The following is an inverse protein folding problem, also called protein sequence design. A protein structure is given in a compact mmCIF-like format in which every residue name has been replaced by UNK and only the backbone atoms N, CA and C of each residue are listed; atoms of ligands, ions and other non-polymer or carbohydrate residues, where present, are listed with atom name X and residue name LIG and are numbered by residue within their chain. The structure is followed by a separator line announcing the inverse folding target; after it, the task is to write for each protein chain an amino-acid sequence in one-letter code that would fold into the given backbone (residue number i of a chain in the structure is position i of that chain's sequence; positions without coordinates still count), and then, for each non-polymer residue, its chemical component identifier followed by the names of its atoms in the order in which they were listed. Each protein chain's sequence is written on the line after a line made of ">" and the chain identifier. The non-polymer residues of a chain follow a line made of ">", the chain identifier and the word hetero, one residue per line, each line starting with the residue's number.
data_IF_190952115457
#
_entry.id   IF_190952115457
#
_cell.length_a   1.000
_cell.length_b   1.000
_cell.length_c   1.000
_cell.angle_alpha   90.00
_cell.angle_beta   90.00
_cell.angle_gamma   90.00
#
_symmetry.space_group_name_H-M   'P 1'
#
loop_
_entity.id
_entity.type
_entity.pdbx_description
1 polymer ?
#
# COMPACT_ATOMS: atom_id res chain seq x y z
N UNK A 1 -4.83 19.78 7.85
CA UNK A 1 -4.39 20.68 8.24
C UNK A 1 -3.08 21.00 7.80
N UNK A 2 -2.73 22.06 7.06
CA UNK A 2 -1.54 22.07 6.27
C UNK A 2 -0.45 23.08 6.78
N UNK A 3 0.80 22.23 7.22
CA UNK A 3 1.92 22.98 7.21
C UNK A 3 2.66 23.50 6.12
N UNK A 4 3.08 24.88 6.54
CA UNK A 4 4.10 25.42 5.34
C UNK A 4 5.88 25.85 6.35
N UNK A 5 6.66 25.57 5.24
CA UNK A 5 8.25 25.63 6.24
C UNK A 5 9.04 25.62 4.98
N UNK A 6 9.86 26.64 4.98
CA UNK A 6 11.70 26.54 3.87
C UNK A 6 12.63 25.68 4.54
N UNK A 7 13.11 24.62 3.70
CA UNK A 7 13.50 23.87 3.74
C UNK A 7 15.05 23.42 2.50
N UNK A 8 15.68 22.42 2.83
CA UNK A 8 16.83 22.68 1.40
C UNK A 8 16.05 20.35 1.41
N UNK A 9 16.91 20.39 -0.04
CA UNK A 9 16.65 19.08 -0.25
C UNK A 9 18.19 18.76 -0.20
N UNK A 10 18.59 17.59 0.72
CA UNK A 10 20.05 16.91 0.90
C UNK A 10 19.81 15.16 0.40
N UNK A 11 20.95 15.22 0.09
CA UNK A 11 21.35 13.65 0.01
C UNK A 11 22.21 12.74 1.06
N UNK A 12 21.40 11.54 1.34
CA UNK A 12 22.50 11.00 2.44
C UNK A 12 22.12 9.05 1.70
N UNK A 13 23.40 8.42 1.58
CA UNK A 13 23.44 7.26 1.29
C UNK A 13 22.34 7.27 -0.19
N UNK A 14 22.52 7.75 -0.98
CA UNK A 14 22.42 7.96 -2.62
C UNK A 14 20.65 8.15 -2.50
N UNK A 15 19.91 8.48 -1.41
CA UNK A 15 18.57 8.88 -1.21
C UNK A 15 18.43 10.30 -0.99
N UNK A 16 17.53 11.01 -1.17
CA UNK A 16 17.37 12.60 -1.24
C UNK A 16 15.89 12.69 -0.23
N UNK A 17 16.17 13.09 0.61
CA UNK A 17 15.26 14.34 1.96
C UNK A 17 15.13 15.48 2.15
N UNK A 18 14.09 15.27 2.56
CA UNK A 18 13.85 16.93 3.58
C UNK A 18 13.75 16.59 4.78
N UNK A 19 14.64 17.63 5.98
CA UNK A 19 14.39 17.69 6.86
C UNK A 19 13.48 18.80 7.49
N UNK A 20 12.39 17.87 8.22
CA UNK A 20 11.38 18.89 8.82
C UNK A 20 11.50 19.59 10.06
N UNK A 21 11.78 20.91 10.17
CA UNK A 21 12.59 21.65 10.69
C UNK A 21 11.68 21.99 12.31
N UNK A 22 10.71 21.40 12.56
CA UNK A 22 9.57 21.32 13.78
C UNK A 22 9.74 19.72 14.18
N UNK A 23 9.03 19.70 15.67
CA UNK A 23 8.89 18.37 16.16
C UNK A 23 7.31 18.56 16.03
N UNK A 24 7.66 17.43 14.76
CA UNK A 24 6.05 16.50 13.99
C UNK A 24 5.01 15.97 15.30
N UNK A 25 5.69 15.64 16.63
CA UNK A 25 4.53 15.05 17.30
C UNK A 25 3.52 16.53 18.30
N UNK A 26 4.60 16.80 18.30
CA UNK A 26 4.04 18.61 19.13
C UNK A 26 3.04 19.22 18.04
N UNK A 27 3.66 19.27 16.92
CA UNK A 27 2.26 20.12 16.04
C UNK A 27 1.59 19.44 15.73
N UNK A 28 1.59 18.59 14.67
CA UNK A 28 0.48 17.50 14.36
C UNK A 28 -0.42 16.52 15.34
N UNK A 29 0.13 15.87 16.84
CA UNK A 29 -0.25 15.32 17.45
C UNK A 29 -0.35 13.88 17.09
N UNK A 30 0.81 13.60 16.36
CA UNK A 30 0.46 12.44 15.55
C UNK A 30 1.27 11.55 15.90
N UNK A 31 1.66 10.29 16.25
CA UNK A 31 3.24 9.64 16.53
C UNK A 31 3.04 8.13 15.53
N UNK A 32 4.09 7.66 15.09
CA UNK A 32 4.63 6.86 14.25
C UNK A 32 4.85 6.97 12.83
N UNK A 33 3.65 6.04 12.29
CA UNK A 33 4.22 6.43 10.64
C UNK A 33 3.29 6.94 10.25
N UNK A 34 3.69 8.38 9.56
CA UNK A 34 2.55 9.53 9.15
C UNK A 34 2.97 9.68 7.74
N UNK A 35 1.61 9.39 7.41
CA UNK A 35 1.36 9.37 6.05
C UNK A 35 1.05 10.88 5.38
N UNK A 36 1.67 11.30 4.37
CA UNK A 36 1.96 12.78 3.87
C UNK A 36 1.44 13.10 2.68
N UNK A 37 0.58 14.08 2.37
CA UNK A 37 0.57 14.54 1.32
C UNK A 37 1.83 16.09 1.17
N UNK A 38 2.70 15.98 0.68
CA UNK A 38 4.08 17.08 0.29
C UNK A 38 3.45 18.04 -1.24
N UNK A 39 3.70 19.09 -1.48
CA UNK A 39 3.86 20.30 -2.11
C UNK A 39 4.92 20.98 -2.31
N UNK A 40 5.50 20.92 -3.61
CA UNK A 40 6.77 21.78 -3.51
C UNK A 40 6.67 22.24 -4.94
N UNK A 41 7.02 23.71 -5.20
CA UNK A 41 6.91 24.34 -6.68
C UNK A 41 5.81 23.97 -7.65
N UNK A 42 4.43 23.47 -6.51
CA UNK A 42 3.24 23.09 -7.48
C UNK A 42 3.41 21.33 -7.99
N UNK A 43 4.63 20.57 -7.75
CA UNK A 43 4.48 19.62 -7.85
C UNK A 43 3.73 18.66 -6.48
N UNK A 44 3.20 18.25 -6.23
CA UNK A 44 2.41 17.27 -5.03
C UNK A 44 2.75 15.78 -5.21
N UNK A 45 2.91 15.02 -4.52
CA UNK A 45 3.24 13.64 -4.19
C UNK A 45 2.92 13.09 -2.64
N UNK A 46 2.53 11.98 -2.39
CA UNK A 46 2.69 11.08 -1.18
C UNK A 46 3.78 10.80 -1.03
N UNK A 47 3.96 10.25 0.72
CA UNK A 47 4.63 9.84 1.21
C UNK A 47 4.63 9.11 2.43
N UNK A 48 5.23 8.45 2.97
CA UNK A 48 5.09 7.79 4.72
C UNK A 48 6.66 9.10 4.73
N UNK A 49 6.54 9.90 6.03
CA UNK A 49 7.23 10.06 6.92
C UNK A 49 8.58 9.20 7.44
N UNK A 50 9.48 9.65 7.33
CA UNK A 50 10.87 8.79 8.22
C UNK A 50 11.30 8.98 9.38
N UNK A 51 10.55 8.23 10.69
CA UNK A 51 11.13 9.02 11.77
C UNK A 51 12.64 8.65 12.14
N UNK A 52 13.22 9.74 12.86
CA UNK A 52 14.30 9.74 12.95
C UNK A 52 14.42 9.60 14.53
N UNK A 53 13.26 9.55 15.70
CA UNK A 53 13.05 9.88 17.42
C UNK A 53 12.79 11.71 17.81
N UNK A 54 12.15 11.23 19.00
CA UNK A 54 11.99 12.12 19.71
C UNK A 54 10.86 13.64 18.75
N UNK A 55 10.36 13.12 17.36
CA UNK A 55 9.06 14.21 17.21
C UNK A 55 10.11 14.58 16.01
N UNK A 56 11.11 13.96 15.60
CA UNK A 56 11.96 14.69 14.58
C UNK A 56 11.48 13.74 12.85
N UNK A 57 11.33 13.81 11.94
CA UNK A 57 11.15 13.12 10.52
C UNK A 57 11.58 13.77 9.17
N UNK A 58 11.77 12.78 8.40
CA UNK A 58 12.24 13.52 7.28
C UNK A 58 11.06 13.08 6.27
N UNK A 59 10.73 13.61 5.03
CA UNK A 59 10.27 13.56 3.92
C UNK A 59 11.19 13.03 2.97
N UNK A 60 10.61 11.38 2.61
CA UNK A 60 11.88 11.00 1.38
C UNK A 60 11.33 11.51 -0.20
N UNK A 61 12.14 11.56 -0.63
CA UNK A 61 12.64 12.33 -2.05
C UNK A 61 12.22 10.94 -3.18
N UNK A 62 11.42 10.99 -3.96
CA UNK A 62 11.58 9.59 -5.00
C UNK A 62 12.47 10.27 -6.09
N UNK A 63 13.57 9.35 -6.88
CA UNK A 63 14.35 9.94 -7.96
C UNK A 63 13.31 10.44 -8.86
N UNK A 64 11.96 10.28 -9.10
CA UNK A 64 11.43 10.76 -10.26
C UNK A 64 11.28 12.81 -9.81
N UNK A 65 10.50 12.62 -8.54
CA UNK A 65 10.70 14.09 -8.10
C UNK A 65 12.11 15.03 -7.58
N UNK A 66 13.26 14.06 -7.69
CA UNK A 66 14.02 14.99 -7.83
C UNK A 66 14.91 14.97 -8.80
N UNK A 67 14.05 14.87 -10.18
CA UNK A 67 14.42 15.08 -11.56
C UNK A 67 14.49 16.35 -12.19
N UNK A 68 13.23 16.61 -11.25
CA UNK A 68 12.87 18.19 -11.36
C UNK A 68 12.76 19.16 -10.57
N UNK A 69 13.60 18.67 -9.41
CA UNK A 69 14.22 19.58 -7.88
C UNK A 69 15.72 19.45 -7.83
N UNK A 70 16.47 20.53 -6.98
CA UNK A 70 17.88 20.81 -7.25
C UNK A 70 18.00 20.32 -5.64
N UNK A 71 19.37 19.41 -5.54
CA UNK A 71 19.46 19.80 -4.17
C UNK A 71 19.88 20.85 -3.62
N UNK A 72 20.79 21.06 -2.39
CA UNK A 72 21.13 22.38 -1.56
C UNK A 72 20.46 23.85 -2.41
N UNK A 73 19.09 23.30 -2.68
CA UNK A 73 18.63 24.74 -2.65
C UNK A 73 17.18 24.28 -1.71
N UNK A 74 17.24 25.76 -1.23
CA UNK A 74 15.91 25.95 -0.11
C UNK A 74 14.41 25.79 -1.11
N UNK A 75 13.68 25.47 -0.93
CA UNK A 75 12.15 25.22 -1.29
C UNK A 75 11.07 25.71 0.18
N UNK A 76 10.14 26.22 -0.32
CA UNK A 76 8.70 26.29 0.19
C UNK A 76 8.04 25.06 -0.05
N UNK A 77 7.58 24.35 0.74
CA UNK A 77 7.10 23.16 1.60
C UNK A 77 5.71 23.29 1.99
N UNK A 78 4.84 22.52 1.55
CA UNK A 78 3.31 22.40 2.42
C UNK A 78 3.38 20.48 2.60
N UNK A 79 3.01 21.04 3.69
CA UNK A 79 3.04 19.38 4.67
C UNK A 79 1.92 18.87 4.98
N UNK A 80 0.78 18.03 4.39
CA UNK A 80 -0.78 17.59 4.77
C UNK A 80 -0.47 16.18 5.23
N UNK A 81 -0.80 16.03 6.56
CA UNK A 81 -0.79 14.37 7.33
C UNK A 81 -2.41 14.06 6.86
N UNK A 82 -2.30 13.01 5.94
CA UNK A 82 -3.57 12.17 5.73
C UNK A 82 -3.63 10.76 6.61
N UNK A 83 -4.40 10.66 6.36
CA UNK A 83 -5.09 9.27 6.88
C UNK A 83 -4.52 8.42 6.21
N UNK A 84 -4.29 7.80 5.21
CA UNK A 84 -3.90 7.15 4.33
C UNK A 84 -2.92 6.97 3.27
N UNK A 85 -2.02 6.66 2.37
CA UNK A 85 -1.03 6.62 1.47
C UNK A 85 -2.19 6.35 0.31
N UNK A 86 -2.53 7.19 -0.54
CA UNK A 86 -3.29 6.86 -2.10
C UNK A 86 -1.84 6.53 -3.10
N UNK A 87 -1.58 5.28 -3.14
CA UNK A 87 -0.68 4.64 -4.10
C UNK A 87 -1.60 4.30 -5.75
N UNK A 88 -2.97 4.12 -5.22
CA UNK A 88 -4.02 3.87 -6.29
C UNK A 88 -4.82 5.39 -6.50
N UNK A 89 -4.24 6.50 -6.86
CA UNK A 89 -4.57 7.88 -7.36
C UNK A 89 -6.31 7.76 -9.01
N UNK A 90 -7.23 7.18 -7.48
CA UNK A 90 -8.35 6.90 -8.75
C UNK A 90 -9.18 7.55 -7.90
N UNK A 91 -10.28 8.15 -8.64
CA UNK A 91 -11.92 7.88 -7.84
C UNK A 91 -12.42 6.61 -8.12
N UNK A 92 -12.47 6.02 -7.20
CA UNK A 92 -13.42 5.26 -7.35
C UNK A 92 -14.88 5.09 -7.52
N UNK A 93 -15.54 4.25 -8.29
CA UNK A 93 -17.09 4.36 -8.10
C UNK A 93 -18.03 3.19 -7.34
N UNK A 94 -16.72 2.90 -6.83
CA UNK A 94 -17.23 1.64 -5.60
C UNK A 94 -17.09 2.00 -4.08
N UNK A 95 -17.85 1.65 -3.30
CA UNK A 95 -17.70 1.64 -1.76
C UNK A 95 -18.00 0.44 -0.71
N UNK A 96 -17.66 0.51 0.62
CA UNK A 96 -17.84 -1.04 0.71
C UNK A 96 -19.52 -1.28 1.13
N UNK A 97 -20.35 -0.24 1.05
CA UNK A 97 -21.69 -0.27 0.79
C UNK A 97 -21.97 -0.52 -0.85
N UNK A 98 -21.09 -0.18 -1.02
CA UNK A 98 -21.55 -0.79 -3.46
C UNK A 98 -20.30 -1.15 -3.69
N UNK A 99 -19.80 -2.49 -2.98
CA UNK A 99 -18.80 -3.48 -3.68
C UNK A 99 -19.14 -3.38 -5.11
N UNK A 100 -17.79 -3.89 -5.87
CA UNK A 100 -18.11 -3.94 -7.10
C UNK A 100 -18.57 -5.53 -7.70
N UNK A 101 -19.01 -6.07 -6.37
CA UNK A 101 -19.44 -7.40 -6.57
C UNK A 101 -19.33 -8.27 -4.67
N UNK A 102 -20.65 -9.20 -4.60
CA UNK A 102 -20.58 -10.23 -4.12
C UNK A 102 -19.76 -10.96 -3.65
N UNK A 103 -19.11 -11.34 -3.23
CA UNK A 103 -18.05 -12.54 -3.64
C UNK A 103 -18.46 -13.61 -3.00
N UNK A 104 -19.06 -15.00 -3.70
CA UNK A 104 -20.45 -15.90 -3.60
C UNK A 104 -19.14 -17.01 -4.09
N UNK A 105 -18.01 -16.86 -5.43
CA UNK A 105 -17.49 -18.42 -5.99
C UNK A 105 -16.42 -16.96 -6.30
N UNK A 106 -15.25 -17.94 -6.82
CA UNK A 106 -14.10 -17.16 -7.09
C UNK A 106 -13.88 -17.74 -8.69
N UNK A 107 -13.30 -16.96 -9.57
CA UNK A 107 -13.49 -17.42 -10.69
C UNK A 107 -11.24 -17.84 -10.72
N UNK A 108 -11.01 -18.83 -11.12
CA UNK A 108 -9.18 -19.03 -10.93
C UNK A 108 -8.73 -18.07 -12.13
N UNK A 109 -7.68 -17.64 -11.63
CA UNK A 109 -6.80 -16.74 -12.53
C UNK A 109 -5.30 -17.35 -12.49
N UNK A 110 -4.90 -18.00 -13.47
CA UNK A 110 -3.27 -18.58 -12.92
C UNK A 110 -2.55 -17.08 -12.47
N UNK A 111 -1.17 -17.75 -11.49
CA UNK A 111 -0.76 -16.63 -10.93
C UNK A 111 0.15 -16.23 -11.95
N UNK A 112 0.75 -15.09 -12.37
CA UNK A 112 1.43 -14.81 -13.00
C UNK A 112 2.78 -14.40 -12.38
N UNK A 113 3.91 -15.07 -12.80
CA UNK A 113 5.40 -14.26 -12.25
C UNK A 113 5.12 -12.59 -12.04
N UNK A 114 5.47 -11.39 -11.08
CA UNK A 114 5.67 -10.56 -10.89
C UNK A 114 3.96 -9.50 -10.47
N UNK A 115 3.01 -10.65 -11.09
CA UNK A 115 1.50 -10.36 -10.80
C UNK A 115 0.80 -10.82 -10.07
N UNK A 116 1.21 -11.51 -8.96
CA UNK A 116 0.51 -12.69 -8.06
C UNK A 116 -0.53 -11.89 -6.78
N UNK A 117 -0.07 -10.86 -6.77
CA UNK A 117 -1.02 -10.10 -5.66
C UNK A 117 -1.77 -9.28 -6.71
N UNK A 118 -1.73 -8.82 -8.27
CA UNK A 118 -3.24 -8.67 -9.13
C UNK A 118 -3.70 -9.41 -9.40
N UNK A 119 -3.37 -10.87 -9.60
CA UNK A 119 -3.73 -11.95 -9.63
C UNK A 119 -5.24 -11.90 -8.33
N UNK A 120 -4.62 -11.86 -7.15
CA UNK A 120 -5.66 -12.49 -5.50
C UNK A 120 -6.36 -11.04 -6.27
N UNK A 121 -6.26 -9.77 -6.64
CA UNK A 121 -7.20 -8.57 -6.52
C UNK A 121 -8.17 -9.20 -7.73
N UNK A 122 -8.17 -9.32 -9.17
CA UNK A 122 -9.12 -9.93 -10.07
C UNK A 122 -9.66 -10.67 -9.75
N UNK A 123 -9.22 -11.73 -9.17
CA UNK A 123 -10.16 -12.96 -8.86
C UNK A 123 -10.93 -12.59 -7.81
N UNK A 124 -11.00 -12.14 -6.28
CA UNK A 124 -11.60 -11.02 -5.60
C UNK A 124 -12.60 -10.32 -6.14
N UNK A 125 -12.05 -9.14 -7.23
CA UNK A 125 -12.69 -8.56 -7.98
C UNK A 125 -14.15 -9.23 -9.05
N UNK A 126 -13.54 -9.96 -9.84
CA UNK A 126 -14.26 -10.94 -10.57
C UNK A 126 -14.01 -9.97 -11.97
N UNK A 127 -12.84 -8.75 -12.67
CA UNK A 127 -12.32 -7.97 -13.25
C UNK A 127 -11.38 -9.03 -13.88
N UNK A 128 -10.97 -8.44 -15.52
CA UNK A 128 -9.56 -9.09 -15.71
C UNK A 128 -8.61 -8.76 -15.13
N UNK A 129 -7.31 -9.51 -15.36
CA UNK A 129 -6.01 -8.85 -14.94
C UNK A 129 -5.67 -7.49 -15.06
N UNK A 130 -6.42 -7.38 -16.71
CA UNK A 130 -5.42 -6.20 -17.08
C UNK A 130 -6.04 -4.88 -16.52
N UNK A 131 -7.08 -5.36 -16.34
CA UNK A 131 -7.63 -3.88 -15.44
C UNK A 131 -7.13 -3.33 -14.34
N UNK A 132 -6.72 -4.49 -13.29
CA UNK A 132 -6.39 -4.48 -12.42
C UNK A 132 -4.89 -3.77 -12.42
N UNK A 133 -4.22 -4.18 -13.41
CA UNK A 133 -2.41 -4.38 -13.73
C UNK A 133 -2.90 -2.39 -14.64
N UNK A 134 -3.87 -1.92 -14.79
CA UNK A 134 -4.30 -0.59 -15.31
C UNK A 134 -4.24 -0.11 -13.75
N UNK A 135 -5.07 -0.42 -13.04
CA UNK A 135 -5.13 0.05 -11.67
C UNK A 135 -4.11 0.24 -10.69
N UNK A 136 -3.66 -1.10 -10.42
CA UNK A 136 -1.89 -0.99 -9.30
C UNK A 136 -1.37 -0.72 -10.46
N UNK A 137 -0.70 -0.55 -11.82
CA UNK A 137 0.13 -0.33 -12.04
C UNK A 137 1.47 -1.72 -12.48
N UNK A 138 2.53 -1.57 -13.30
CA UNK A 138 2.87 -2.79 -13.18
C UNK A 138 4.07 -3.31 -12.49
N UNK A 139 4.65 -4.21 -12.38
CA UNK A 139 5.76 -4.94 -10.89
C UNK A 139 5.19 -5.65 -10.08
N UNK A 140 5.95 -5.81 -9.41
CA UNK A 140 5.44 -6.44 -7.94
C UNK A 140 4.35 -5.78 -7.03
N UNK A 141 3.13 -6.02 -6.61
CA UNK A 141 2.58 -5.58 -5.61
C UNK A 141 3.35 -5.70 -4.44
N UNK A 142 2.74 -4.21 -3.74
CA UNK A 142 3.36 -4.41 -2.18
C UNK A 142 1.94 -4.47 -1.38
N UNK A 143 2.36 -5.45 -0.11
CA UNK A 143 0.62 -5.06 0.55
C UNK A 143 -0.23 -4.38 0.48
N UNK A 144 0.40 -3.36 1.32
CA UNK A 144 -0.80 -2.17 1.16
C UNK A 144 -1.21 -1.69 -0.40
N UNK A 145 -0.95 -1.52 -1.70
CA UNK A 145 -0.96 -1.26 -2.90
C UNK A 145 -2.23 -2.65 -3.50
N UNK A 146 -2.36 -3.84 -2.72
CA UNK A 146 -3.01 -4.50 -2.63
C UNK A 146 -4.75 -4.22 -1.84
N UNK A 147 -4.30 -3.88 -0.93
CA UNK A 147 -5.10 -3.25 0.11
C UNK A 147 -6.24 -2.27 -0.32
N UNK A 148 -4.97 -1.09 -1.09
CA UNK A 148 -5.41 0.03 -1.24
C UNK A 148 -6.79 -0.45 -3.01
N UNK A 149 -6.09 -1.39 -3.95
CA UNK A 149 -7.00 -2.25 -4.44
C UNK A 149 -8.56 -2.66 -4.21
N UNK A 150 -8.58 -3.44 -2.80
CA UNK A 150 -9.41 -3.54 -2.58
C UNK A 150 -10.13 -2.91 -2.06
N UNK A 151 -9.89 -1.60 -1.87
CA UNK A 151 -10.27 -0.12 -1.42
C UNK A 151 -11.34 0.21 -2.39
N UNK A 152 -10.33 0.27 -3.41
CA UNK A 152 -10.93 0.60 -4.89
C UNK A 152 -12.16 -0.16 -5.71
N UNK A 153 -12.21 -1.25 -5.27
CA UNK A 153 -13.16 -2.40 -5.90
C UNK A 153 -14.37 -2.25 -4.33
N UNK A 154 -14.01 -1.80 -3.37
CA UNK A 154 -15.22 -1.27 -2.09
C UNK A 154 -15.35 -3.13 -1.36
N UNK A 155 -14.25 -4.10 -1.75
CA UNK A 155 -13.62 -5.39 -0.86
C UNK A 155 -13.64 -4.84 0.17
N UNK A 156 -14.33 -5.33 1.57
CA UNK A 156 -14.22 -5.52 2.53
C UNK A 156 -13.21 -6.16 3.19
N UNK A 157 -12.12 -6.07 3.94
CA UNK A 157 -11.34 -6.88 4.59
C UNK A 157 -11.16 -6.93 6.50
N UNK A 158 -10.06 -7.27 6.55
CA UNK A 158 -9.93 -7.16 7.95
C UNK A 158 -8.95 -6.34 8.39
N UNK A 159 -8.99 -5.42 9.57
CA UNK A 159 -8.11 -4.22 10.02
C UNK A 159 -6.52 -4.67 10.20
N UNK A 160 -6.46 -5.79 10.82
CA UNK A 160 -5.19 -6.50 10.99
C UNK A 160 -4.64 -7.34 9.73
N UNK A 161 -3.72 -7.83 9.45
CA UNK A 161 -3.16 -9.22 9.08
C UNK A 161 -2.69 -10.04 10.39
N UNK A 162 -2.94 -11.21 9.97
CA UNK A 162 -2.33 -12.24 11.16
C UNK A 162 -0.93 -13.00 10.66
N UNK A 163 -0.01 -12.95 11.57
CA UNK A 163 1.15 -13.17 11.35
C UNK A 163 1.46 -14.75 11.97
N UNK A 164 1.44 -15.83 11.18
CA UNK A 164 1.60 -17.30 11.37
C UNK A 164 3.09 -17.37 11.06
N UNK A 165 3.75 -18.19 12.72
CA UNK A 165 5.07 -17.50 12.95
C UNK A 165 5.45 -19.17 12.84
N UNK A 166 5.20 -19.87 11.34
CA UNK A 166 5.81 -21.61 11.48
C UNK A 166 4.74 -22.23 11.84
N UNK A 167 3.69 -22.07 12.87
CA UNK A 167 2.81 -22.81 13.42
C UNK A 167 1.44 -23.02 12.40
N UNK A 168 0.98 -24.19 12.55
CA UNK A 168 -0.37 -25.20 11.81
C UNK A 168 -1.46 -23.98 12.27
N UNK A 169 -1.79 -22.92 11.14
CA UNK A 169 -3.12 -22.27 11.49
C UNK A 169 -4.05 -22.41 10.19
N UNK A 170 -5.17 -22.15 11.08
CA UNK A 170 -6.16 -22.47 10.39
C UNK A 170 -7.13 -21.25 9.59
N UNK A 171 -7.04 -21.52 8.10
CA UNK A 171 -6.91 -20.01 7.73
C UNK A 171 -8.27 -19.76 7.33
N UNK A 172 -8.79 -18.51 7.60
CA UNK A 172 -10.33 -18.18 7.30
C UNK A 172 -11.38 -18.59 5.73
N UNK A 173 -12.35 -18.86 5.80
CA UNK A 173 -13.34 -18.86 4.52
C UNK A 173 -12.55 -17.81 3.27
N UNK A 174 -12.21 -17.07 3.51
CA UNK A 174 -11.38 -16.40 2.30
C UNK A 174 -10.12 -15.24 2.94
N UNK A 175 -9.04 -15.55 2.20
CA UNK A 175 -7.78 -14.19 2.81
C UNK A 175 -7.01 -14.28 1.49
N UNK A 176 -6.13 -13.35 1.80
CA UNK A 176 -5.25 -13.38 0.61
C UNK A 176 -3.90 -13.46 1.60
N UNK A 177 -3.23 -14.66 1.20
CA UNK A 177 -2.15 -15.14 1.51
C UNK A 177 -0.45 -14.64 1.01
N UNK A 178 0.62 -14.25 1.85
CA UNK A 178 1.34 -14.50 1.89
C UNK A 178 2.81 -14.92 2.09
N UNK A 179 2.87 -15.75 0.95
CA UNK A 179 3.41 -17.17 1.12
C UNK A 179 5.16 -16.86 0.51
N UNK A 180 6.10 -16.34 1.64
CA UNK A 180 7.44 -15.86 1.00
C UNK A 180 7.83 -14.96 0.40
N UNK A 181 8.26 -14.74 -0.94
CA UNK A 181 7.71 -13.81 -1.41
C UNK A 181 6.53 -13.28 -2.35
N UNK A 182 5.70 -14.41 -2.45
CA UNK A 182 4.73 -14.32 -3.44
C UNK A 182 3.27 -13.85 -2.28
N UNK A 183 1.77 -13.75 -3.55
CA UNK A 183 0.21 -13.66 -3.17
C UNK A 183 0.00 -14.55 -3.38
N UNK A 184 -1.48 -15.18 -2.50
CA UNK A 184 -1.66 -16.51 -3.37
C UNK A 184 -2.84 -16.02 -2.37
N UNK A 185 -4.18 -16.67 -2.85
CA UNK A 185 -5.82 -16.01 -2.58
C UNK A 185 -6.22 -18.21 -1.77
N UNK A 186 -6.71 -17.47 -1.17
CA UNK A 186 -7.35 -18.84 -0.37
C UNK A 186 -9.01 -18.73 -0.23
N UNK A 187 -9.53 -19.69 -0.76
CA UNK A 187 -10.99 -19.57 -0.57
C UNK A 187 -11.77 -20.94 -0.29
N UNK A 188 -12.63 -20.83 0.67
CA UNK A 188 -13.15 -22.75 0.75
C UNK A 188 -12.70 -23.49 0.75
N UNK A 189 -11.57 -23.43 1.80
CA UNK A 189 -10.46 -25.10 1.59
C UNK A 189 -9.04 -25.10 0.59
N UNK A 190 -9.08 -24.23 -0.25
CA UNK A 190 -8.30 -24.89 -1.64
C UNK A 190 -7.41 -23.18 -1.85
N UNK A 191 -6.49 -23.13 -2.27
CA UNK A 191 -5.38 -22.18 -2.46
C UNK A 191 -5.81 -21.77 -4.26
N UNK A 192 -6.38 -20.34 -4.80
CA UNK A 192 -6.43 -20.59 -6.04
C UNK A 192 -5.20 -20.13 -7.05
N UNK A 193 -5.27 -20.09 -7.66
CA UNK A 193 -4.10 -19.42 -9.10
C UNK A 193 -2.97 -20.31 -9.26
N UNK A 194 -2.55 -21.30 -8.03
CA UNK A 194 -1.36 -22.52 -8.06
C UNK A 194 -1.84 -23.81 -7.73
N UNK A 195 -0.59 -24.16 -7.92
CA UNK A 195 -0.87 -25.88 -7.86
C UNK A 195 -0.06 -26.00 -6.82
N UNK A 196 0.87 -25.84 -6.05
CA UNK A 196 1.72 -25.97 -5.30
C UNK A 196 1.75 -24.59 -4.00
N UNK A 197 1.50 -24.71 -2.99
CA UNK A 197 1.69 -23.57 -1.72
C UNK A 197 1.89 -24.40 -0.78
N UNK A 198 3.63 -24.02 -0.12
CA UNK A 198 3.72 -25.00 0.83
C UNK A 198 3.45 -23.72 2.10
N UNK A 199 2.72 -24.64 2.59
CA UNK A 199 2.08 -23.83 3.90
C UNK A 199 3.16 -23.68 5.11
N UNK A 200 4.15 -24.07 4.59
CA UNK A 200 5.56 -23.50 6.03
C UNK A 200 6.39 -22.37 5.42
N UNK A 201 5.92 -22.08 4.15
CA UNK A 201 6.42 -20.43 4.09
C UNK A 201 4.98 -19.57 4.12
N UNK A 202 3.84 -19.92 4.80
CA UNK A 202 3.57 -18.59 5.04
C UNK A 202 3.43 -17.85 6.03
N UNK A 203 3.88 -16.77 5.87
CA UNK A 203 4.27 -15.52 6.81
C UNK A 203 2.97 -14.73 7.51
N UNK A 204 1.99 -14.46 6.70
CA UNK A 204 0.91 -13.45 7.44
C UNK A 204 -0.15 -14.09 6.57
N UNK A 205 -1.08 -13.72 6.75
CA UNK A 205 -2.29 -13.34 5.83
C UNK A 205 -3.42 -12.62 6.26
N UNK A 206 -4.18 -11.98 5.33
CA UNK A 206 -5.74 -10.94 5.76
C UNK A 206 -6.61 -11.79 5.37
N UNK A 207 -7.78 -11.59 6.06
CA UNK A 207 -9.22 -12.12 6.12
C UNK A 207 -9.64 -11.21 4.88
N UNK A 208 -10.43 -11.73 4.12
CA UNK A 208 -11.50 -11.11 2.90
C UNK A 208 -12.79 -10.96 3.53
N UNK A 209 -13.91 -9.98 3.73
CA UNK A 209 -14.82 -10.66 3.98
C UNK A 209 -16.16 -11.24 3.06
N UNK A 210 -16.75 -12.25 2.78
CA UNK A 210 -16.93 -12.88 1.88
C UNK A 210 -18.95 -13.55 1.98
N UNK A 211 -19.26 -13.27 1.30
CA UNK A 211 -20.85 -13.79 1.63
C UNK A 211 -21.24 -15.29 1.60
#
# INVERSE_FOLDING_TARGET
>A
MIYRFSAVIYTEGGRAFIKIPFNVWEETGIKGNIPCRVSILGLSFECKLIPKGNGKYLIPITKKTLSVLETDKEYEIEMEPIETLSRINHDSPYSKEHPIREIGCIETIPIQIGFCGHCCVAMLAGVPLSDVVVLMGKGHASWSKILEALDYYGISYASKAVYIKGAECQLPLCCIVNNDNSFVLWYKGSFYGVTDVDPKKTIRYIEVFVV
#
